data_IF_143033295952
#
_entry.id   IF_143033295952
#
_cell.length_a   1.000
_cell.length_b   1.000
_cell.length_c   1.000
_cell.angle_alpha   90.00
_cell.angle_beta   90.00
_cell.angle_gamma   90.00
#
_symmetry.space_group_name_H-M   'P 1'
#
loop_
_entity.id
_entity.type
_entity.pdbx_description
1 polymer ?
#
# COMPACT_ATOMS: atom_id res chain seq x y z
N UNK A 1 -49.30 15.15 38.93
CA UNK A 1 -49.89 16.32 37.65
C UNK A 1 -48.89 16.27 37.31
N UNK A 2 -49.51 16.38 35.50
CA UNK A 2 -48.61 17.00 34.55
C UNK A 2 -47.44 16.66 34.00
N UNK A 3 -47.11 15.55 33.19
CA UNK A 3 -46.41 14.88 31.73
C UNK A 3 -46.71 16.33 31.25
N UNK A 4 -45.23 16.73 30.40
CA UNK A 4 -45.17 17.13 29.01
C UNK A 4 -44.12 16.71 28.62
N UNK A 5 -43.67 15.37 27.48
CA UNK A 5 -42.92 15.44 26.90
C UNK A 5 -42.06 15.97 25.59
N UNK A 6 -40.93 16.27 25.72
CA UNK A 6 -40.23 16.82 24.88
C UNK A 6 -39.92 15.79 23.78
N UNK A 7 -40.46 16.16 22.83
CA UNK A 7 -40.17 15.67 21.01
C UNK A 7 -38.88 15.89 20.66
N UNK A 8 -37.63 15.07 20.61
CA UNK A 8 -36.65 15.42 20.23
C UNK A 8 -36.97 15.06 18.86
N UNK A 9 -36.57 15.66 17.75
CA UNK A 9 -37.27 15.67 16.73
C UNK A 9 -35.88 15.47 16.16
N UNK A 10 -36.11 14.32 15.04
CA UNK A 10 -34.80 13.39 14.59
C UNK A 10 -34.62 14.64 13.15
N UNK A 11 -33.51 14.93 12.98
CA UNK A 11 -33.33 15.42 11.29
C UNK A 11 -32.43 14.18 10.35
N UNK A 12 -33.68 13.74 10.18
CA UNK A 12 -34.01 13.17 8.55
C UNK A 12 -33.58 14.08 7.42
N UNK A 13 -33.52 13.69 6.82
CA UNK A 13 -33.25 13.63 5.08
C UNK A 13 -33.19 14.85 4.66
N UNK A 14 -32.13 15.79 3.82
CA UNK A 14 -32.12 16.61 2.74
C UNK A 14 -31.08 16.11 2.34
N UNK A 15 -30.74 14.76 1.50
CA UNK A 15 -30.23 14.57 0.29
C UNK A 15 -30.89 15.91 -0.53
N UNK A 16 -30.42 16.95 -0.99
CA UNK A 16 -30.64 17.79 -2.18
C UNK A 16 -31.03 17.05 -3.12
N UNK A 17 -32.04 17.38 -3.62
CA UNK A 17 -32.80 17.62 -4.88
C UNK A 17 -32.08 18.24 -6.12
N UNK A 18 -30.74 17.09 -6.76
CA UNK A 18 -30.38 17.71 -7.36
C UNK A 18 -30.83 17.89 -8.73
N UNK A 19 -31.36 19.32 -9.23
CA UNK A 19 -32.20 19.23 -10.82
C UNK A 19 -31.31 18.81 -11.79
N UNK A 20 -31.70 18.02 -12.05
CA UNK A 20 -31.36 17.41 -13.33
C UNK A 20 -31.79 18.56 -14.57
N UNK A 21 -30.53 19.19 -14.81
CA UNK A 21 -30.74 20.28 -16.27
C UNK A 21 -30.31 18.95 -17.31
N UNK A 22 -30.95 18.63 -17.96
CA UNK A 22 -30.91 18.08 -19.37
C UNK A 22 -30.58 18.96 -20.42
N UNK A 23 -29.18 19.03 -20.10
CA UNK A 23 -28.83 19.84 -21.42
C UNK A 23 -28.74 18.63 -22.83
N UNK A 24 -29.42 19.38 -23.72
CA UNK A 24 -29.62 18.10 -25.20
C UNK A 24 -27.95 18.16 -25.44
N UNK A 25 -27.32 17.03 -25.39
CA UNK A 25 -25.60 16.96 -25.83
C UNK A 25 -26.49 16.88 -27.66
N UNK A 26 -25.79 17.86 -28.74
CA UNK A 26 -26.16 17.58 -30.10
C UNK A 26 -24.82 16.55 -30.33
N UNK A 27 -25.61 14.66 -30.71
CA UNK A 27 -24.15 14.22 -30.72
C UNK A 27 -24.11 14.70 -32.29
N UNK A 28 -22.81 15.27 -32.49
CA UNK A 28 -21.69 15.55 -33.59
C UNK A 28 -21.36 13.72 -33.65
N UNK A 29 -22.27 13.54 -35.09
CA UNK A 29 -21.92 11.93 -35.54
C UNK A 29 -21.04 11.55 -36.03
N UNK A 30 -19.86 10.58 -36.34
CA UNK A 30 -18.52 10.82 -37.19
C UNK A 30 -17.08 10.52 -36.16
N UNK A 31 -17.22 9.75 -34.67
CA UNK A 31 -15.67 9.41 -34.30
C UNK A 31 -15.43 7.75 -35.16
N UNK A 32 -14.63 8.20 -36.04
CA UNK A 32 -13.60 7.04 -36.30
C UNK A 32 -13.85 6.24 -35.44
N UNK A 33 -14.54 4.40 -34.92
CA UNK A 33 -14.25 3.82 -34.02
C UNK A 33 -12.83 3.53 -34.58
N UNK A 34 -11.28 4.18 -33.88
CA UNK A 34 -10.54 3.22 -34.19
C UNK A 34 -10.84 1.94 -33.10
N UNK A 35 -10.76 0.66 -33.71
CA UNK A 35 -10.88 -0.80 -33.15
C UNK A 35 -9.56 -0.90 -32.36
N UNK A 36 -9.31 -0.31 -31.25
CA UNK A 36 -7.87 -1.23 -30.26
C UNK A 36 -7.81 -2.54 -30.43
N UNK A 37 -7.21 -2.43 -31.83
CA UNK A 37 -6.65 -4.42 -31.56
C UNK A 37 -6.21 -4.55 -30.66
N UNK A 38 -6.69 -5.74 -29.84
CA UNK A 38 -6.12 -6.13 -28.66
C UNK A 38 -4.65 -6.51 -28.48
N UNK A 39 -3.71 -6.28 -27.75
CA UNK A 39 -2.68 -6.83 -27.32
C UNK A 39 -2.34 -7.86 -28.17
N UNK A 40 -1.41 -8.51 -28.79
CA UNK A 40 -1.32 -9.93 -29.01
C UNK A 40 -1.48 -10.69 -27.89
N UNK A 41 -2.02 -11.72 -27.84
CA UNK A 41 -2.12 -12.67 -26.78
C UNK A 41 -0.42 -13.01 -26.26
N UNK A 42 -0.42 -13.29 -25.39
CA UNK A 42 1.34 -13.91 -25.28
C UNK A 42 1.02 -15.42 -25.20
N UNK A 43 2.37 -15.38 -26.78
CA UNK A 43 2.80 -16.67 -27.10
C UNK A 43 3.06 -17.46 -25.79
N UNK A 44 2.31 -18.76 -25.64
CA UNK A 44 3.24 -19.84 -24.84
C UNK A 44 4.52 -20.31 -25.44
N UNK A 45 5.66 -19.81 -24.99
CA UNK A 45 6.89 -20.29 -25.61
C UNK A 45 7.12 -21.57 -24.92
N UNK A 46 7.06 -22.61 -24.80
CA UNK A 46 7.59 -24.07 -24.28
C UNK A 46 8.94 -23.80 -24.40
N UNK A 47 9.67 -22.80 -23.90
CA UNK A 47 11.31 -22.63 -23.65
C UNK A 47 11.43 -22.89 -22.05
N UNK A 48 12.24 -24.15 -21.93
CA UNK A 48 12.67 -24.28 -20.46
C UNK A 48 12.99 -22.95 -19.88
N UNK A 49 12.70 -22.77 -18.55
CA UNK A 49 12.75 -22.31 -17.98
C UNK A 49 14.26 -21.64 -17.92
N UNK A 50 15.25 -20.62 -17.68
CA UNK A 50 16.62 -20.79 -16.87
C UNK A 50 16.99 -21.51 -15.73
N UNK A 51 17.86 -21.89 -14.82
CA UNK A 51 17.82 -22.52 -13.66
C UNK A 51 17.67 -21.64 -12.42
N UNK A 52 18.45 -20.40 -12.79
CA UNK A 52 18.81 -19.54 -12.20
C UNK A 52 16.84 -18.37 -11.69
N UNK A 53 16.59 -18.74 -12.59
CA UNK A 53 14.95 -18.25 -11.92
C UNK A 53 14.50 -19.24 -11.53
N UNK A 54 14.39 -19.92 -12.08
CA UNK A 54 13.63 -21.28 -10.97
C UNK A 54 14.63 -21.54 -9.83
N UNK A 55 15.69 -21.23 -9.07
CA UNK A 55 16.65 -21.00 -8.12
C UNK A 55 15.58 -19.86 -7.03
N UNK A 56 15.49 -18.61 -7.98
CA UNK A 56 14.71 -17.51 -7.42
C UNK A 56 13.34 -17.78 -7.24
N UNK A 57 12.47 -18.66 -7.84
CA UNK A 57 11.63 -18.86 -7.39
C UNK A 57 11.20 -19.48 -6.50
N UNK A 58 12.08 -20.61 -6.52
CA UNK A 58 12.02 -21.67 -4.85
C UNK A 58 12.58 -20.98 -3.68
N UNK A 59 13.51 -20.01 -3.62
CA UNK A 59 13.69 -19.23 -2.89
C UNK A 59 12.98 -18.38 -1.81
N UNK A 60 11.92 -17.57 -2.75
CA UNK A 60 10.93 -17.01 -2.50
C UNK A 60 9.87 -17.56 -2.00
N UNK A 61 9.68 -18.73 -2.46
CA UNK A 61 8.51 -19.01 -1.72
C UNK A 61 8.75 -20.17 -0.17
N UNK A 62 10.05 -20.38 -0.41
CA UNK A 62 10.97 -20.96 0.55
C UNK A 62 10.56 -19.75 2.13
N UNK A 63 11.30 -18.77 1.10
CA UNK A 63 11.23 -17.49 2.71
C UNK A 63 9.62 -17.66 3.02
N UNK A 64 8.81 -17.09 2.27
CA UNK A 64 7.50 -16.67 2.36
C UNK A 64 6.76 -17.52 3.23
N UNK A 65 6.75 -19.32 3.00
CA UNK A 65 6.32 -20.03 4.09
C UNK A 65 7.32 -20.12 5.52
N UNK A 66 8.42 -19.74 5.47
CA UNK A 66 9.49 -19.76 6.88
C UNK A 66 8.76 -19.03 7.34
N UNK A 67 8.72 -17.76 7.32
CA UNK A 67 9.07 -15.81 7.61
C UNK A 67 7.38 -15.45 8.04
N UNK A 68 6.74 -15.67 7.09
CA UNK A 68 5.41 -14.70 6.87
C UNK A 68 4.20 -16.02 7.55
N UNK A 69 4.39 -17.25 7.45
CA UNK A 69 3.14 -18.31 7.57
C UNK A 69 1.80 -18.35 6.67
N UNK A 70 2.36 -17.67 5.39
CA UNK A 70 1.69 -18.24 4.54
C UNK A 70 1.39 -19.34 3.79
N UNK A 71 -0.27 -19.64 3.31
CA UNK A 71 0.14 -20.84 2.78
C UNK A 71 0.14 -20.82 1.02
N UNK A 72 1.15 -20.55 0.34
CA UNK A 72 1.23 -20.18 -1.04
C UNK A 72 1.62 -21.50 -1.67
N UNK A 73 1.08 -21.55 -2.86
CA UNK A 73 1.59 -22.56 -3.78
C UNK A 73 2.87 -23.22 -3.71
N UNK A 74 3.38 -24.79 -3.44
CA UNK A 74 4.43 -24.99 -3.08
C UNK A 74 5.47 -25.38 -4.45
N UNK A 75 6.99 -25.32 -4.16
CA UNK A 75 7.63 -24.88 -5.21
C UNK A 75 7.45 -26.07 -6.70
N UNK A 76 6.74 -26.98 -6.53
CA UNK A 76 7.02 -28.37 -7.13
C UNK A 76 5.36 -28.37 -7.82
N UNK A 77 4.26 -27.29 -7.18
CA UNK A 77 2.92 -26.84 -7.75
C UNK A 77 3.16 -26.45 -9.17
N UNK A 78 1.52 -27.33 -10.15
CA UNK A 78 1.43 -26.86 -11.26
C UNK A 78 1.71 -25.36 -12.35
N UNK A 79 2.67 -24.66 -11.75
CA UNK A 79 3.06 -23.36 -12.12
C UNK A 79 3.12 -23.35 -13.62
N UNK A 80 2.47 -22.37 -14.42
CA UNK A 80 2.40 -22.08 -15.44
C UNK A 80 3.53 -20.90 -15.99
N UNK A 81 4.27 -21.06 -16.85
CA UNK A 81 5.81 -20.19 -16.57
C UNK A 81 5.62 -19.42 -18.12
N UNK A 82 5.17 -17.95 -18.20
CA UNK A 82 5.36 -16.84 -19.67
C UNK A 82 6.57 -16.34 -19.53
N UNK A 83 7.11 -16.05 -20.72
CA UNK A 83 8.32 -14.81 -20.97
C UNK A 83 7.23 -13.97 -20.91
N UNK A 84 7.46 -12.95 -20.09
CA UNK A 84 6.70 -11.42 -20.61
C UNK A 84 7.77 -10.49 -20.88
N UNK A 85 8.75 -10.51 -20.94
CA UNK A 85 9.86 -9.48 -21.22
C UNK A 85 9.31 -8.49 -22.76
N UNK A 86 9.14 -7.51 -22.35
CA UNK A 86 8.90 -5.94 -23.11
C UNK A 86 10.09 -6.21 -24.43
N UNK A 87 9.82 -6.22 -25.76
CA UNK A 87 10.46 -6.42 -26.83
C UNK A 87 11.67 -5.01 -27.09
N UNK A 88 11.11 -4.10 -26.06
CA UNK A 88 12.17 -2.92 -26.29
C UNK A 88 12.50 -2.24 -24.99
N UNK A 89 12.20 -3.60 -24.07
CA UNK A 89 13.43 -3.59 -23.17
C UNK A 89 14.80 -4.35 -23.10
N UNK A 90 15.97 -3.84 -23.61
CA UNK A 90 17.03 -4.28 -23.51
C UNK A 90 17.84 -4.33 -22.18
N UNK A 91 18.51 -5.94 -21.89
CA UNK A 91 19.25 -6.27 -20.63
C UNK A 91 18.83 -6.42 -19.54
N UNK A 92 17.34 -6.89 -19.49
CA UNK A 92 16.33 -7.61 -18.50
C UNK A 92 15.53 -8.73 -19.41
N UNK A 93 15.00 -9.23 -18.16
CA UNK A 93 14.48 -10.24 -18.35
C UNK A 93 13.46 -10.43 -17.50
N UNK A 94 12.07 -10.62 -18.23
CA UNK A 94 10.75 -10.99 -17.35
C UNK A 94 10.24 -12.03 -17.15
N UNK A 95 9.69 -12.73 -16.23
CA UNK A 95 8.81 -14.13 -16.47
C UNK A 95 8.19 -13.96 -15.22
N UNK A 96 6.72 -14.71 -15.69
CA UNK A 96 5.60 -15.12 -15.14
C UNK A 96 5.33 -16.32 -14.89
N UNK A 97 5.02 -16.29 -13.95
CA UNK A 97 4.84 -17.68 -12.98
C UNK A 97 3.07 -17.51 -12.50
N UNK A 98 2.44 -18.54 -12.67
CA UNK A 98 0.97 -18.71 -12.55
C UNK A 98 0.32 -20.09 -12.06
N UNK A 99 -0.04 -19.91 -10.48
CA UNK A 99 -0.36 -21.51 -9.64
C UNK A 99 -1.56 -20.69 -9.21
N UNK A 100 -2.90 -21.42 -9.70
CA UNK A 100 -3.92 -20.62 -9.15
C UNK A 100 -4.14 -19.38 -9.48
N UNK A 101 -4.81 -18.61 -8.10
CA UNK A 101 -4.94 -17.06 -7.88
C UNK A 101 -3.00 -16.43 -8.16
N UNK A 102 -2.30 -17.31 -7.45
CA UNK A 102 -0.62 -16.66 -7.29
C UNK A 102 -0.37 -16.88 -8.58
N UNK A 103 0.62 -15.09 -8.42
CA UNK A 103 1.40 -14.81 -9.21
C UNK A 103 2.29 -14.47 -8.75
N UNK A 104 3.55 -14.65 -9.54
CA UNK A 104 5.07 -14.07 -9.42
C UNK A 104 5.53 -13.82 -10.70
N UNK A 105 6.08 -12.63 -10.37
CA UNK A 105 6.92 -12.19 -11.50
C UNK A 105 8.74 -11.43 -11.00
N UNK A 106 9.16 -12.34 -11.77
CA UNK A 106 10.33 -12.58 -11.60
C UNK A 106 11.30 -11.68 -12.42
N UNK A 107 12.01 -10.31 -12.95
CA UNK A 107 12.68 -9.63 -13.44
C UNK A 107 14.21 -9.60 -12.73
N UNK A 108 15.42 -9.89 -13.82
CA UNK A 108 16.22 -9.88 -13.84
C UNK A 108 17.24 -9.05 -15.29
N UNK A 109 18.63 -8.42 -14.15
CA UNK A 109 19.29 -8.37 -15.86
C UNK A 109 20.11 -8.86 -16.34
N UNK A 110 20.76 -8.83 -17.54
CA UNK A 110 21.19 -9.90 -18.21
C UNK A 110 22.61 -9.55 -18.29
N UNK A 111 23.17 -10.09 -17.00
CA UNK A 111 24.66 -9.99 -16.56
C UNK A 111 25.32 -11.46 -16.35
N UNK A 112 26.27 -12.06 -15.80
CA UNK A 112 26.91 -12.90 -15.38
C UNK A 112 26.12 -13.37 -14.22
N UNK A 113 25.80 -14.84 -14.37
CA UNK A 113 24.68 -15.68 -13.93
C UNK A 113 25.12 -15.62 -12.46
N UNK A 114 26.51 -15.81 -11.87
CA UNK A 114 26.73 -15.38 -10.61
C UNK A 114 26.28 -14.12 -9.38
N UNK A 115 26.47 -12.72 -10.52
CA UNK A 115 26.20 -11.89 -9.84
C UNK A 115 25.04 -10.87 -10.71
N UNK A 116 23.67 -11.70 -10.74
CA UNK A 116 22.43 -12.00 -10.86
C UNK A 116 21.21 -11.66 -9.83
N UNK A 117 21.08 -10.75 -9.50
CA UNK A 117 19.87 -10.31 -8.59
C UNK A 117 18.54 -10.70 -9.33
N UNK A 118 17.90 -11.37 -8.63
CA UNK A 118 16.45 -11.46 -8.57
C UNK A 118 15.33 -10.77 -8.19
N UNK A 119 14.93 -9.52 -8.66
CA UNK A 119 13.93 -9.24 -8.24
C UNK A 119 12.35 -9.48 -8.71
N UNK A 120 11.55 -10.03 -7.35
CA UNK A 120 10.23 -11.17 -7.09
C UNK A 120 9.67 -10.44 -6.80
N UNK A 121 7.94 -10.30 -7.45
CA UNK A 121 7.28 -10.15 -6.54
C UNK A 121 5.76 -11.07 -6.41
N UNK A 122 5.25 -11.33 -5.77
CA UNK A 122 4.44 -12.56 -5.32
C UNK A 122 2.89 -11.83 -4.87
N UNK A 123 2.18 -12.32 -5.51
CA UNK A 123 0.70 -11.10 -5.66
C UNK A 123 -0.17 -12.48 -5.15
N UNK A 124 -0.97 -12.52 -4.22
CA UNK A 124 -2.25 -13.95 -4.37
C UNK A 124 -3.64 -12.64 -3.38
N UNK A 125 -4.19 -12.71 -4.88
CA UNK A 125 -5.41 -11.68 -4.44
C UNK A 125 -6.79 -12.03 -3.79
N UNK A 126 -6.96 -13.70 -3.73
CA UNK A 126 -7.42 -14.81 -3.33
C UNK A 126 -6.94 -14.69 -1.63
N UNK A 127 -6.18 -14.39 -1.40
CA UNK A 127 -5.80 -14.38 0.19
C UNK A 127 -5.42 -13.27 0.80
N UNK A 128 -5.34 -11.64 0.25
CA UNK A 128 -5.12 -10.86 0.38
C UNK A 128 -3.67 -10.44 0.44
N UNK A 129 -2.57 -11.15 0.24
CA UNK A 129 -1.30 -11.38 -0.29
C UNK A 129 -0.48 -10.76 -0.65
N UNK A 130 0.47 -9.69 -0.68
CA UNK A 130 1.55 -9.26 -1.21
C UNK A 130 2.95 -9.63 -0.48
N UNK A 131 3.92 -9.90 -1.54
CA UNK A 131 5.79 -10.00 -1.05
C UNK A 131 6.61 -9.57 -2.58
N UNK A 132 7.35 -8.75 -2.03
CA UNK A 132 8.39 -8.29 -3.00
C UNK A 132 9.99 -7.97 -2.03
N UNK A 133 10.48 -8.72 -3.07
CA UNK A 133 12.05 -9.31 -2.51
C UNK A 133 12.83 -9.50 -3.93
N UNK A 134 14.25 -9.41 -3.01
CA UNK A 134 15.27 -9.42 -3.90
C UNK A 134 16.12 -10.79 -3.38
N UNK A 135 16.45 -11.47 -4.94
CA UNK A 135 17.16 -12.98 -4.08
C UNK A 135 18.56 -13.33 -5.45
N UNK A 136 19.57 -13.41 -4.88
CA UNK A 136 21.15 -13.39 -5.32
C UNK A 136 20.68 -15.02 -6.00
N UNK A 137 21.89 -15.20 -7.00
CA UNK A 137 22.85 -16.12 -7.54
C UNK A 137 22.49 -17.73 -6.93
N UNK A 138 22.62 -17.65 -5.51
CA UNK A 138 22.73 -18.55 -4.70
C UNK A 138 21.39 -19.42 -4.12
N UNK A 139 20.21 -17.99 -4.27
CA UNK A 139 19.13 -18.45 -3.65
C UNK A 139 18.92 -17.61 -2.43
N UNK A 140 19.60 -16.45 -2.10
CA UNK A 140 19.63 -15.91 -0.56
C UNK A 140 18.64 -15.13 -1.11
N UNK A 141 17.76 -14.76 -0.18
CA UNK A 141 16.79 -13.17 -0.14
C UNK A 141 17.94 -12.30 0.41
N UNK A 142 18.66 -11.19 -0.44
CA UNK A 142 18.98 -10.41 -0.53
C UNK A 142 18.29 -9.48 0.19
N UNK A 143 18.22 -8.90 2.12
CA UNK A 143 17.35 -7.62 2.32
C UNK A 143 18.74 -6.93 2.05
N UNK A 144 18.45 -6.04 1.31
CA UNK A 144 18.61 -4.71 1.17
C UNK A 144 18.52 -4.00 2.67
N UNK A 145 19.63 -3.63 3.41
CA UNK A 145 19.41 -2.89 4.33
C UNK A 145 18.87 -1.58 3.65
N UNK A 146 17.94 -0.87 4.26
CA UNK A 146 17.51 -0.16 3.98
C UNK A 146 19.14 1.12 4.45
N UNK A 147 19.21 1.56 3.17
CA UNK A 147 21.04 2.36 3.46
C UNK A 147 20.47 3.94 3.43
N UNK A 148 20.08 4.28 4.68
CA UNK A 148 19.92 5.45 4.56
C UNK A 148 21.21 6.06 4.65
N UNK A 149 21.74 6.02 3.29
CA UNK A 149 22.91 6.52 2.70
C UNK A 149 23.00 7.55 1.88
N UNK A 150 22.20 8.40 1.71
CA UNK A 150 21.85 9.63 0.61
C UNK A 150 21.42 11.05 2.37
N UNK A 151 21.87 11.81 2.05
CA UNK A 151 21.10 12.86 2.59
C UNK A 151 19.71 13.28 2.34
N UNK A 152 18.84 12.12 3.58
CA UNK A 152 17.67 12.21 2.88
C UNK A 152 16.80 13.83 3.61
N UNK A 153 16.14 14.03 2.68
CA UNK A 153 15.54 14.91 3.42
C UNK A 153 14.65 14.70 4.58
N UNK A 154 14.63 15.49 5.20
CA UNK A 154 14.00 15.32 6.66
C UNK A 154 12.96 16.53 6.82
N UNK A 155 11.66 15.95 7.46
CA UNK A 155 10.91 17.22 7.47
C UNK A 155 10.19 16.68 9.10
N UNK A 156 9.65 17.93 9.66
CA UNK A 156 8.84 17.89 11.09
C UNK A 156 7.53 17.42 10.63
N UNK A 157 6.73 16.96 10.89
CA UNK A 157 5.05 16.73 10.21
C UNK A 157 4.33 17.59 11.46
N UNK A 158 4.80 17.72 12.68
CA UNK A 158 4.09 18.54 13.71
C UNK A 158 3.92 20.42 13.14
N UNK A 159 5.20 20.90 12.95
CA UNK A 159 5.78 22.05 12.65
C UNK A 159 4.90 22.99 11.23
N UNK A 160 5.22 21.20 9.58
CA UNK A 160 4.19 21.49 8.63
C UNK A 160 2.74 21.46 8.81
N UNK A 161 2.68 21.04 9.13
CA UNK A 161 1.21 20.88 9.47
C UNK A 161 0.20 20.84 10.80
N UNK A 162 0.81 22.27 11.42
CA UNK A 162 0.42 22.65 12.63
C UNK A 162 -0.47 22.32 13.94
N UNK A 163 0.08 20.49 13.91
CA UNK A 163 -0.78 19.42 14.27
C UNK A 163 -0.63 19.67 15.83
N UNK A 164 -0.48 20.34 16.20
CA UNK A 164 -0.37 21.15 18.09
C UNK A 164 -1.64 21.47 18.10
N UNK A 165 -2.44 21.92 17.09
CA UNK A 165 -3.38 22.20 17.36
C UNK A 165 -4.91 20.82 16.84
N UNK A 166 -4.04 20.25 17.12
CA UNK A 166 -5.07 18.62 17.34
C UNK A 166 -6.11 18.78 18.27
N UNK A 167 -7.78 18.84 18.34
CA UNK A 167 -8.65 18.48 18.80
C UNK A 167 -9.14 17.05 18.82
N UNK A 168 -8.75 16.34 17.85
CA UNK A 168 -9.36 14.97 17.26
C UNK A 168 -8.46 13.85 16.88
N UNK A 169 -8.58 12.82 16.51
CA UNK A 169 -7.93 12.05 15.84
C UNK A 169 -8.64 10.98 15.35
N UNK A 170 -8.81 10.64 14.07
CA UNK A 170 -10.40 9.75 13.46
C UNK A 170 -8.85 8.73 12.89
N UNK A 171 -9.18 7.37 13.06
CA UNK A 171 -8.42 6.59 12.25
C UNK A 171 -9.79 5.95 11.42
N UNK A 172 -9.66 5.57 10.02
CA UNK A 172 -10.19 4.85 8.84
C UNK A 172 -9.24 3.62 8.45
N UNK A 173 -9.83 2.39 8.36
CA UNK A 173 -9.40 1.21 8.03
C UNK A 173 -9.71 1.01 6.63
N UNK A 174 -8.96 1.02 5.42
CA UNK A 174 -8.91 0.57 4.26
C UNK A 174 -9.96 -0.51 4.17
N UNK A 175 -11.09 -0.58 3.83
CA UNK A 175 -11.84 -1.53 3.25
C UNK A 175 -12.19 -1.86 1.88
N UNK A 176 -11.73 -2.91 0.97
CA UNK A 176 -11.96 -3.56 -0.36
C UNK A 176 -11.59 -2.74 -1.14
N UNK A 177 -11.86 -1.16 -0.67
CA UNK A 177 -11.23 0.09 -1.74
C UNK A 177 -11.68 1.28 -1.24
N UNK A 178 -12.29 1.40 0.39
CA UNK A 178 -12.64 2.86 0.84
C UNK A 178 -11.87 2.71 2.18
N UNK A 179 -12.08 3.85 3.14
CA UNK A 179 -11.97 3.81 4.26
C UNK A 179 -12.72 3.99 4.82
N UNK A 180 -13.04 2.76 5.84
CA UNK A 180 -14.36 2.95 6.75
C UNK A 180 -14.02 3.43 8.45
N UNK A 181 -14.40 4.30 9.17
CA UNK A 181 -14.25 4.60 10.37
C UNK A 181 -13.99 3.60 11.32
N UNK A 182 -12.64 3.64 12.17
CA UNK A 182 -12.00 2.47 12.97
C UNK A 182 -12.21 3.10 13.79
N UNK A 183 -11.55 3.97 14.59
CA UNK A 183 -11.12 4.44 16.01
C UNK A 183 -11.99 6.23 15.65
N UNK A 184 -12.06 6.69 16.69
CA UNK A 184 -11.67 8.47 17.40
C UNK A 184 -11.50 8.49 18.94
N UNK A 185 -10.76 9.46 18.45
CA UNK A 185 -9.87 9.47 19.75
C UNK A 185 -10.02 11.32 20.43
N UNK A 186 -10.52 11.28 21.26
CA UNK A 186 -11.16 12.77 21.78
C UNK A 186 -10.22 13.15 23.25
N UNK A 187 -9.29 11.66 23.56
CA UNK A 187 -8.57 11.97 24.99
C UNK A 187 -7.31 12.76 24.99
N UNK A 188 -7.41 13.88 25.47
CA UNK A 188 -6.68 14.77 25.12
C UNK A 188 -5.16 14.30 25.51
N UNK A 189 -5.12 12.97 26.43
CA UNK A 189 -3.76 12.77 26.94
C UNK A 189 -2.67 11.83 25.53
N UNK A 190 -3.92 11.07 25.41
CA UNK A 190 -3.49 10.47 23.97
C UNK A 190 -3.09 11.30 22.65
N UNK A 191 -3.91 12.41 22.37
CA UNK A 191 -3.88 12.85 21.24
C UNK A 191 -2.44 13.63 21.99
N UNK A 192 -2.49 14.28 22.32
CA UNK A 192 -1.22 14.98 22.73
C UNK A 192 0.23 14.04 22.51
N UNK A 193 -0.20 12.81 23.30
CA UNK A 193 1.47 11.88 23.18
C UNK A 193 1.46 11.37 21.76
N UNK A 194 0.73 11.21 21.18
CA UNK A 194 0.49 10.95 19.23
C UNK A 194 1.02 12.15 19.15
N UNK A 195 0.42 13.45 19.25
CA UNK A 195 1.51 14.64 18.16
C UNK A 195 2.92 14.80 19.03
N UNK A 196 3.12 14.57 20.08
CA UNK A 196 4.27 14.19 20.82
C UNK A 196 5.49 13.77 19.94
N UNK A 197 5.07 12.47 19.92
CA UNK A 197 5.84 11.31 19.23
C UNK A 197 5.92 11.99 17.89
N UNK A 198 5.38 12.60 17.18
CA UNK A 198 5.59 12.86 15.80
C UNK A 198 6.45 14.18 15.76
N UNK A 199 6.65 15.15 16.67
CA UNK A 199 7.16 16.24 17.06
C UNK A 199 8.74 15.55 16.90
N UNK A 200 9.21 15.27 15.34
CA UNK A 200 10.65 14.98 15.20
C UNK A 200 11.23 15.29 13.63
N UNK A 201 12.34 15.59 13.75
CA UNK A 201 12.76 14.91 11.78
C UNK A 201 12.22 13.90 11.34
N UNK A 202 11.76 13.77 10.79
CA UNK A 202 10.96 12.26 9.69
C UNK A 202 11.73 11.91 8.74
N UNK A 203 12.62 11.00 8.56
CA UNK A 203 13.51 11.09 6.96
C UNK A 203 12.52 10.55 6.35
N UNK A 204 12.49 11.57 5.19
CA UNK A 204 11.85 10.99 3.85
C UNK A 204 13.02 10.22 3.60
N UNK A 205 11.81 8.89 2.39
CA UNK A 205 11.98 8.21 1.82
C UNK A 205 11.20 7.84 0.41
N UNK A 206 12.07 7.20 -0.42
CA UNK A 206 10.99 6.87 -1.87
C UNK A 206 9.88 6.20 -1.24
N UNK A 207 8.78 6.38 -2.02
CA UNK A 207 7.53 6.20 -2.04
C UNK A 207 7.19 5.16 -2.00
N UNK A 208 6.63 3.93 -0.52
CA UNK A 208 6.86 3.08 -0.64
C UNK A 208 5.43 1.93 -1.43
N UNK A 209 5.99 1.50 -1.92
CA UNK A 209 4.77 0.28 -3.10
C UNK A 209 3.70 -0.36 -2.53
N UNK A 210 3.45 0.36 -1.29
CA UNK A 210 2.10 -1.09 -0.85
C UNK A 210 0.66 0.00 -0.12
N UNK A 211 -0.43 -0.10 -0.57
CA UNK A 211 -1.36 0.30 0.30
C UNK A 211 -1.29 0.61 1.93
N UNK A 212 -1.77 2.14 2.01
CA UNK A 212 -1.90 2.40 3.18
C UNK A 212 -3.31 2.00 3.50
N UNK A 213 -3.30 0.70 5.07
CA UNK A 213 -4.64 0.16 5.22
C UNK A 213 -5.03 0.86 6.52
N UNK A 214 -4.23 1.93 6.87
CA UNK A 214 -4.68 2.90 8.02
C UNK A 214 -4.71 4.51 7.51
N UNK A 215 -6.19 5.26 7.43
CA UNK A 215 -5.71 6.70 7.27
C UNK A 215 -5.75 7.07 8.52
N UNK A 216 -5.32 8.16 8.86
CA UNK A 216 -5.43 9.06 10.10
C UNK A 216 -5.41 10.26 9.51
N UNK A 217 -6.45 11.42 10.42
CA UNK A 217 -6.92 12.21 10.18
C UNK A 217 -6.98 13.05 11.24
N UNK A 218 -6.27 13.82 11.50
CA UNK A 218 -5.87 15.04 12.59
C UNK A 218 -7.29 16.19 12.43
N UNK A 219 -7.95 16.36 13.20
CA UNK A 219 -8.74 17.51 13.03
C UNK A 219 -8.62 18.78 14.25
N UNK A 220 -8.25 19.77 13.84
CA UNK A 220 -7.66 21.18 14.40
C UNK A 220 -8.34 22.08 15.09
N UNK A 221 -8.32 23.01 15.86
CA UNK A 221 -9.79 23.86 16.81
C UNK A 221 -10.09 24.75 15.53
N UNK A 222 -9.86 24.48 14.69
CA UNK A 222 -10.78 25.19 13.67
C UNK A 222 -11.57 24.55 12.88
N UNK A 223 -11.46 23.71 13.07
CA UNK A 223 -11.86 22.52 12.16
C UNK A 223 -11.45 21.86 10.84
N UNK A 224 -10.17 22.87 10.68
CA UNK A 224 -9.51 21.60 9.36
C UNK A 224 -8.77 20.66 9.41
N UNK A 225 -8.45 20.00 8.99
CA UNK A 225 -7.87 18.57 9.01
C UNK A 225 -7.09 18.44 8.09
N UNK A 226 -5.80 17.71 8.54
CA UNK A 226 -4.91 16.81 7.71
C UNK A 226 -5.02 15.29 8.08
N UNK A 227 -4.97 14.49 6.70
CA UNK A 227 -4.90 13.00 6.48
C UNK A 227 -3.36 12.64 6.34
N UNK A 228 -3.49 11.74 6.56
CA UNK A 228 -1.95 10.93 6.32
C UNK A 228 -2.40 9.40 6.32
N UNK A 229 -1.97 8.74 5.28
CA UNK A 229 -1.63 7.09 5.34
C UNK A 229 -0.65 6.63 6.02
N UNK A 230 -0.99 5.63 6.75
CA UNK A 230 -0.20 4.97 7.50
C UNK A 230 -0.17 3.19 7.31
N UNK A 231 0.75 3.12 7.63
CA UNK A 231 1.25 1.37 7.48
C UNK A 231 2.10 0.96 6.26
N UNK A 232 2.52 -0.31 5.97
CA UNK A 232 3.03 -1.10 5.47
C UNK A 232 2.89 -2.48 5.86
N UNK A 233 2.20 -3.58 5.91
CA UNK A 233 1.93 -4.50 6.76
C UNK A 233 3.11 -5.44 6.64
N UNK A 234 3.38 -5.84 8.00
CA UNK A 234 4.62 -6.43 8.30
C UNK A 234 6.00 -6.14 8.47
N UNK A 235 6.60 -5.17 7.57
CA UNK A 235 7.39 -4.57 7.52
C UNK A 235 7.63 -3.19 8.42
N UNK A 236 8.89 -3.60 9.41
CA UNK A 236 9.44 -1.99 9.71
C UNK A 236 10.72 -1.77 8.64
N UNK A 237 10.90 -0.47 8.19
CA UNK A 237 9.83 0.52 9.02
C UNK A 237 8.65 0.70 8.58
N UNK A 238 7.83 1.62 9.50
CA UNK A 238 6.63 1.54 9.06
C UNK A 238 6.58 3.34 8.60
N UNK A 239 6.22 3.28 7.76
CA UNK A 239 5.56 4.99 6.72
C UNK A 239 4.21 5.50 6.64
N UNK A 240 4.80 7.05 7.17
CA UNK A 240 3.25 8.21 7.18
C UNK A 240 3.70 8.85 5.51
N UNK A 241 2.51 8.59 5.03
CA UNK A 241 2.27 9.43 3.47
C UNK A 241 1.36 10.39 3.15
N UNK A 242 0.92 11.39 2.53
CA UNK A 242 -0.06 12.03 1.93
C UNK A 242 0.30 12.91 0.61
N UNK A 243 -1.17 13.55 0.43
CA UNK A 243 -0.97 14.49 -0.71
C UNK A 243 -0.23 15.71 -0.44
N UNK A 244 0.00 16.06 0.38
CA UNK A 244 0.58 17.39 0.43
C UNK A 244 1.91 17.86 -0.12
N UNK A 245 2.05 19.11 0.06
CA UNK A 245 2.95 19.48 -0.74
C UNK A 245 4.73 19.06 -0.28
N UNK A 246 4.68 19.22 1.16
CA UNK A 246 6.23 18.88 1.37
C UNK A 246 6.79 17.15 1.47
N UNK A 247 5.24 16.66 1.43
CA UNK A 247 6.22 15.58 0.84
C UNK A 247 7.03 15.03 -0.71
N UNK A 248 6.45 15.80 -1.14
CA UNK A 248 7.37 15.60 -2.67
C UNK A 248 7.48 14.21 -3.09
N UNK A 249 6.23 13.71 -2.99
CA UNK A 249 6.14 12.32 -3.60
C UNK A 249 6.84 10.97 -2.71
N UNK A 250 7.42 11.54 -1.68
CA UNK A 250 8.03 10.63 -0.79
C UNK A 250 7.09 10.40 0.53
N UNK A 251 7.89 9.19 1.05
CA UNK A 251 6.95 8.94 2.54
C UNK A 251 8.35 9.10 3.82
N UNK A 252 7.08 9.39 5.01
CA UNK A 252 8.27 9.50 6.31
C UNK A 252 8.56 8.49 6.78
N UNK A 253 9.72 8.07 7.41
CA UNK A 253 9.73 6.49 8.40
C UNK A 253 8.87 7.01 9.46
N UNK A 254 7.25 6.50 10.30
CA UNK A 254 7.00 6.75 11.64
C UNK A 254 8.08 6.51 12.23
N UNK A 255 7.84 7.22 13.82
CA UNK A 255 8.93 7.44 14.51
C UNK A 255 8.19 6.21 15.73
N UNK A 256 9.37 5.54 16.45
CA UNK A 256 9.36 4.45 17.50
C UNK A 256 7.66 4.84 17.98
N UNK A 257 8.18 5.84 18.63
CA UNK A 257 7.55 6.10 19.89
C UNK A 257 5.72 6.39 19.42
N UNK A 258 5.64 7.00 18.22
CA UNK A 258 4.31 6.80 17.71
C UNK A 258 3.53 5.73 17.57
N UNK A 259 4.62 5.05 16.96
CA UNK A 259 3.72 3.70 16.37
C UNK A 259 3.69 2.56 18.08
N UNK A 260 4.21 2.65 18.99
CA UNK A 260 4.30 2.69 20.08
C UNK A 260 3.15 2.60 20.88
N UNK A 261 2.35 4.15 20.39
CA UNK A 261 1.17 4.18 21.20
C UNK A 261 0.51 3.89 20.10
N UNK A 262 0.59 4.25 19.34
CA UNK A 262 -0.68 3.76 17.88
C UNK A 262 -1.26 2.75 17.94
N UNK A 263 -0.33 1.74 17.53
CA UNK A 263 -0.28 0.47 17.21
C UNK A 263 -1.41 -0.24 18.00
N UNK A 264 -1.36 -0.01 19.75
CA UNK A 264 -1.92 -0.80 20.15
C UNK A 264 -3.55 -0.75 20.39
N UNK A 265 -3.81 0.57 19.60
CA UNK A 265 -5.29 1.19 19.78
C UNK A 265 -5.91 0.70 18.48
N UNK A 266 -4.81 0.43 17.34
CA UNK A 266 -5.31 -0.06 16.40
C UNK A 266 -6.02 -1.78 15.93
N UNK A 267 -5.23 -2.55 17.58
CA UNK A 267 -5.45 -4.17 17.44
C UNK A 267 -7.16 -4.06 17.99
N UNK A 268 -8.11 -4.72 17.34
CA UNK A 268 -9.19 -5.27 17.98
C UNK A 268 -9.30 -5.69 19.05
N UNK A 269 -9.90 -4.91 20.42
CA UNK A 269 -10.15 -5.45 21.31
C UNK A 269 -11.43 -6.83 20.80
N UNK A 270 -10.58 -7.97 21.26
CA UNK A 270 -11.23 -9.10 20.40
C UNK A 270 -11.94 -9.79 21.62
N UNK A 271 -13.16 -9.54 21.76
CA UNK A 271 -14.50 -9.42 22.46
C UNK A 271 -14.57 -10.42 23.38
N UNK A 272 -14.54 -10.40 24.65
CA UNK A 272 -14.40 -11.50 25.82
C UNK A 272 -16.18 -11.40 25.55
#
# INVERSE_FOLDING_TARGET
>A
MNQKYGQFIRPGMVCALMLLLVFPVACGENGEVVELSSPPAPTATSRTAPVGMLTAHRAALNHIASHLAHDLPQSDADWTIYNITEADVIGRTTYRLKSGSCLMTISYPLTAPEATIYHVVVDDPAADFYWEGDIDAQGEVVIRPFVVGEETAVINLVDLADLRSTTRIEICELDWACYTPLLTINDTETITALVDALDTDLPLVTHAQCPAVYQIRFVLADDESHTFGYTCEMKTPVFLRGSQDFWNGQDGIAPDAFNEILLPLLTPVSGG
#
